data_IF_268545999030
#
_entry.id   IF_268545999030
#
_cell.length_a   1.000
_cell.length_b   1.000
_cell.length_c   1.000
_cell.angle_alpha   90.00
_cell.angle_beta   90.00
_cell.angle_gamma   90.00
#
_symmetry.space_group_name_H-M   'P 1'
#
loop_
_entity.id
_entity.type
_entity.pdbx_description
1 polymer ?
#
# COMPACT_ATOMS: atom_id res chain seq x y z
N UNK A 1 14.61 2.92 -1.72
CA UNK A 1 13.75 3.14 -0.35
C UNK A 1 12.60 2.89 -1.28
N UNK A 2 11.84 1.82 -0.80
CA UNK A 2 10.46 1.58 -2.01
C UNK A 2 9.16 2.49 -1.35
N UNK A 3 9.01 3.28 -2.06
CA UNK A 3 8.19 4.29 -2.41
C UNK A 3 6.97 4.24 -2.64
N UNK A 4 5.73 3.51 -2.46
CA UNK A 4 4.84 2.61 -2.68
C UNK A 4 4.16 4.23 -3.54
N UNK A 5 2.15 4.18 -4.21
CA UNK A 5 1.63 4.74 -4.73
C UNK A 5 1.26 5.72 -3.71
N UNK A 6 1.63 7.04 -4.19
CA UNK A 6 0.93 8.53 -3.36
C UNK A 6 -0.08 8.59 -2.77
N UNK A 7 -1.19 7.64 -3.46
CA UNK A 7 -2.15 7.39 -3.27
C UNK A 7 -2.54 6.62 -1.65
N UNK A 8 -1.72 5.92 -1.09
CA UNK A 8 -1.95 4.71 -0.58
C UNK A 8 -0.44 4.38 0.24
N UNK A 9 0.60 4.79 0.04
CA UNK A 9 1.62 5.15 0.67
C UNK A 9 1.50 6.34 1.72
N UNK A 10 1.66 5.94 2.84
CA UNK A 10 1.46 7.42 4.05
C UNK A 10 2.90 8.23 4.21
N UNK A 11 3.85 7.52 3.53
CA UNK A 11 5.04 8.25 3.83
C UNK A 11 5.31 9.72 2.97
N UNK A 12 4.47 9.37 1.67
CA UNK A 12 4.41 10.35 0.78
C UNK A 12 3.97 11.87 1.82
N UNK A 13 2.76 11.20 2.77
CA UNK A 13 2.23 12.87 3.54
C UNK A 13 3.19 12.98 4.30
N UNK A 14 3.64 12.11 5.19
CA UNK A 14 4.87 12.67 6.65
C UNK A 14 6.42 13.32 6.14
N UNK A 15 6.75 12.79 4.81
CA UNK A 15 7.43 13.49 3.73
C UNK A 15 7.12 15.12 3.81
N UNK A 16 5.85 15.46 2.96
CA UNK A 16 5.90 16.66 2.82
C UNK A 16 5.38 17.36 3.79
N UNK A 17 5.19 16.84 5.29
CA UNK A 17 4.88 17.20 6.43
C UNK A 17 6.06 17.95 7.00
N UNK A 18 7.10 17.07 7.09
CA UNK A 18 8.30 17.49 7.28
C UNK A 18 9.05 18.36 6.28
N UNK A 19 8.98 18.69 5.08
CA UNK A 19 9.28 19.37 4.21
C UNK A 19 10.87 18.26 4.07
N UNK A 20 11.10 17.10 3.67
CA UNK A 20 12.37 16.37 3.90
C UNK A 20 12.12 16.16 2.33
N UNK A 21 10.45 16.44 1.59
CA UNK A 21 10.36 15.79 0.03
C UNK A 21 11.42 17.53 -0.87
N UNK A 22 11.49 18.41 -0.19
CA UNK A 22 12.19 19.84 -1.21
C UNK A 22 13.93 19.06 -0.87
N UNK A 23 14.40 18.61 0.05
CA UNK A 23 15.97 18.53 0.35
C UNK A 23 16.59 16.78 -0.12
N UNK A 24 15.36 16.02 -1.10
CA UNK A 24 15.57 14.67 -1.54
C UNK A 24 15.43 14.69 -2.71
N UNK A 25 16.22 13.59 -3.00
CA UNK A 25 16.08 13.00 -4.58
C UNK A 25 15.40 11.54 -4.55
N UNK A 26 13.97 11.29 -4.52
CA UNK A 26 14.05 10.28 -4.87
C UNK A 26 14.24 9.44 -5.74
N UNK A 27 15.20 8.92 -5.78
CA UNK A 27 15.81 7.10 -7.12
C UNK A 27 15.27 6.26 -7.20
N UNK A 28 14.32 5.76 -8.32
CA UNK A 28 13.71 4.81 -8.49
C UNK A 28 14.38 3.21 -8.75
N UNK A 29 14.35 2.13 -7.70
CA UNK A 29 15.35 0.89 -7.90
C UNK A 29 14.53 0.07 -8.96
N UNK A 30 15.20 -0.28 -9.88
CA UNK A 30 14.99 -1.67 -10.87
C UNK A 30 14.67 -3.27 -10.44
N UNK A 31 14.85 -3.08 -9.64
CA UNK A 31 14.23 -4.66 -9.01
C UNK A 31 14.04 -3.84 -7.75
N UNK A 32 12.64 -4.83 -6.62
CA UNK A 32 12.14 -5.28 -5.80
C UNK A 32 13.08 -5.07 -4.79
N UNK A 33 13.32 -6.97 -4.99
CA UNK A 33 13.55 -7.90 -4.81
C UNK A 33 14.56 -8.64 -5.43
N UNK A 34 15.93 -8.90 -4.93
CA UNK A 34 17.35 -9.68 -5.64
C UNK A 34 17.55 -11.03 -4.38
N UNK A 35 17.34 -12.00 -5.13
CA UNK A 35 17.10 -13.15 -4.27
C UNK A 35 18.05 -13.73 -4.91
N UNK A 36 18.93 -14.23 -4.23
CA UNK A 36 20.05 -15.71 -4.61
C UNK A 36 20.04 -16.54 -4.29
N UNK A 37 19.83 -17.55 -5.20
CA UNK A 37 20.28 -19.12 -3.96
C UNK A 37 21.36 -19.65 -5.28
N UNK A 38 21.85 -20.67 -4.42
CA UNK A 38 23.30 -21.34 -5.33
C UNK A 38 23.61 -21.45 -6.54
N UNK A 39 22.64 -21.85 -7.26
CA UNK A 39 22.49 -21.85 -8.60
C UNK A 39 21.67 -20.78 -9.55
N UNK A 40 21.13 -19.91 -8.46
CA UNK A 40 20.05 -18.94 -9.70
C UNK A 40 19.82 -17.56 -8.74
N UNK A 41 20.14 -16.93 -9.79
CA UNK A 41 19.97 -15.13 -9.32
C UNK A 41 18.25 -14.32 -9.68
N UNK A 42 17.50 -14.20 -9.16
CA UNK A 42 16.26 -13.72 -9.18
C UNK A 42 16.11 -12.31 -8.70
N UNK A 43 15.51 -11.73 -10.31
CA UNK A 43 15.18 -10.38 -9.92
C UNK A 43 13.77 -9.96 -10.14
N UNK A 44 13.34 -9.40 -9.15
CA UNK A 44 12.44 -9.11 -9.21
C UNK A 44 12.06 -7.81 -9.72
N UNK A 45 11.00 -7.66 -10.54
CA UNK A 45 11.02 -6.18 -11.58
C UNK A 45 10.12 -5.12 -10.27
N UNK A 46 9.91 -4.07 -10.61
CA UNK A 46 9.48 -2.87 -9.79
C UNK A 46 7.82 -3.14 -10.94
N UNK A 47 6.72 -3.16 -9.73
CA UNK A 47 5.45 -3.20 -10.25
C UNK A 47 4.62 -4.48 -10.22
N UNK A 48 3.31 -4.67 -10.04
CA UNK A 48 2.60 -5.61 -9.24
C UNK A 48 2.69 -6.39 -10.85
N UNK A 49 2.59 -6.34 -11.99
CA UNK A 49 2.23 -6.75 -13.39
C UNK A 49 3.40 -7.56 -13.55
N UNK A 50 4.78 -6.54 -13.96
CA UNK A 50 5.93 -6.88 -13.70
C UNK A 50 6.05 -8.02 -13.21
N UNK A 51 6.06 -8.04 -11.77
CA UNK A 51 6.59 -9.16 -10.76
C UNK A 51 5.32 -10.32 -11.03
N UNK A 52 4.41 -10.20 -11.48
CA UNK A 52 3.84 -11.45 -11.91
C UNK A 52 3.93 -11.84 -13.13
N UNK A 53 4.25 -11.62 -13.99
CA UNK A 53 4.66 -11.96 -15.98
C UNK A 53 6.11 -12.70 -15.55
N UNK A 54 7.30 -11.75 -14.71
CA UNK A 54 8.46 -12.39 -14.04
C UNK A 54 8.43 -13.84 -13.46
N UNK A 55 7.03 -14.09 -12.81
CA UNK A 55 7.08 -15.17 -12.38
C UNK A 55 6.53 -15.72 -13.08
N UNK A 56 6.14 -15.74 -13.94
CA UNK A 56 4.91 -16.92 -14.71
C UNK A 56 6.40 -17.61 -15.74
N UNK A 57 7.09 -16.38 -16.30
CA UNK A 57 8.13 -16.70 -17.03
C UNK A 57 8.90 -18.03 -16.44
N UNK A 58 9.58 -17.70 -15.22
CA UNK A 58 10.51 -18.33 -14.79
C UNK A 58 10.13 -19.61 -13.93
N UNK A 59 7.96 -19.46 -13.54
CA UNK A 59 7.67 -20.89 -13.08
C UNK A 59 6.42 -21.44 -14.08
N UNK A 60 6.66 -21.68 -15.25
CA UNK A 60 5.12 -22.03 -15.87
C UNK A 60 4.22 -22.77 -15.68
N UNK A 61 4.69 -23.82 -14.91
CA UNK A 61 4.07 -24.82 -13.91
C UNK A 61 3.16 -24.25 -12.70
N UNK A 62 3.48 -22.84 -12.24
CA UNK A 62 2.83 -22.64 -11.17
C UNK A 62 1.63 -21.34 -11.78
N UNK A 63 1.75 -21.32 -13.29
CA UNK A 63 0.90 -19.84 -13.09
C UNK A 63 -0.67 -19.68 -12.87
N UNK A 64 -1.31 -20.63 -12.66
CA UNK A 64 -2.32 -20.97 -12.40
C UNK A 64 -2.53 -20.07 -10.47
N UNK A 65 -1.29 -20.61 -9.93
CA UNK A 65 -0.81 -20.45 -8.41
C UNK A 65 -0.64 -19.15 -8.49
N UNK A 66 -0.06 -18.69 -9.72
CA UNK A 66 0.76 -16.76 -9.54
C UNK A 66 -0.27 -16.03 -9.95
N UNK A 67 -1.32 -16.06 -10.66
CA UNK A 67 -2.30 -15.85 -11.28
C UNK A 67 -3.29 -15.21 -9.70
N UNK A 68 -4.18 -16.27 -8.86
CA UNK A 68 -4.71 -16.73 -8.61
C UNK A 68 -3.88 -15.59 -6.68
N UNK A 69 -3.33 -16.03 -6.77
CA UNK A 69 -2.46 -14.75 -5.62
C UNK A 69 -2.05 -13.44 -6.03
N UNK A 70 -2.02 -13.06 -7.08
CA UNK A 70 -2.35 -11.89 -7.59
C UNK A 70 -3.72 -11.44 -7.86
N UNK A 71 -4.36 -11.74 -8.13
CA UNK A 71 -5.79 -11.71 -8.15
C UNK A 71 -6.22 -11.29 -6.72
N UNK A 72 -5.86 -12.03 -5.63
CA UNK A 72 -6.62 -12.08 -4.58
C UNK A 72 -6.12 -10.36 -3.54
N UNK A 73 -4.33 -10.07 -4.37
CA UNK A 73 -3.87 -9.28 -3.99
C UNK A 73 -4.64 -7.81 -3.72
N UNK A 74 -5.32 -7.73 -5.45
CA UNK A 74 -5.97 -6.64 -6.16
C UNK A 74 -7.32 -6.51 -5.49
N UNK A 75 -7.76 -7.21 -5.02
CA UNK A 75 -9.22 -7.44 -4.11
C UNK A 75 -9.27 -7.20 -2.72
N UNK A 76 -8.32 -7.43 -1.55
CA UNK A 76 -8.34 -7.27 -0.37
C UNK A 76 -8.24 -6.10 0.33
N UNK A 77 -7.63 -4.86 -0.51
CA UNK A 77 -7.75 -3.40 -0.30
C UNK A 77 -8.87 -3.03 -0.41
N UNK A 78 -9.42 -3.16 -1.83
CA UNK A 78 -10.31 -2.51 -2.14
C UNK A 78 -11.71 -2.94 -1.43
N UNK A 79 -11.49 -4.41 -0.54
CA UNK A 79 -12.72 -4.54 -0.02
C UNK A 79 -12.97 -4.65 1.17
N UNK A 80 -11.30 -4.80 1.70
CA UNK A 80 -11.15 -4.21 3.41
C UNK A 80 -11.58 -2.67 3.13
N UNK A 81 -11.32 -1.48 2.53
CA UNK A 81 -11.76 0.02 2.04
C UNK A 81 -13.23 -0.24 2.06
N UNK A 82 -13.87 -0.79 1.58
CA UNK A 82 -15.25 -0.26 1.30
C UNK A 82 -15.86 -1.00 2.39
N UNK A 83 -15.10 -2.29 3.30
CA UNK A 83 -15.90 -2.80 4.37
C UNK A 83 -15.97 -1.25 5.79
N UNK A 84 -15.06 -0.64 5.55
CA UNK A 84 -14.32 0.48 6.58
C UNK A 84 -15.62 1.40 6.04
N UNK A 85 -15.47 1.90 4.87
CA UNK A 85 -16.47 2.73 4.63
C UNK A 85 -17.58 2.53 4.99
N UNK A 86 -18.43 1.28 4.11
CA UNK A 86 -19.93 0.67 5.01
C UNK A 86 -19.87 0.86 6.60
N UNK A 87 -18.95 0.29 7.21
CA UNK A 87 -19.26 0.35 8.58
C UNK A 87 -19.43 1.80 9.22
N UNK A 88 -17.77 2.23 9.05
CA UNK A 88 -18.41 4.23 9.47
C UNK A 88 -19.24 4.56 8.71
N UNK A 89 -20.15 4.60 8.34
CA UNK A 89 -21.65 5.48 7.20
C UNK A 89 -22.43 4.57 7.95
N UNK A 90 -22.37 3.41 8.29
CA UNK A 90 -23.49 2.98 9.21
C UNK A 90 -23.44 2.99 10.38
N UNK A 91 -22.41 3.22 10.97
CA UNK A 91 -21.97 4.30 12.60
C UNK A 91 -22.81 5.64 12.12
N UNK A 92 -24.08 5.92 12.45
CA UNK A 92 -24.40 7.21 12.01
C UNK A 92 -23.86 7.85 13.52
N UNK A 93 -22.42 9.20 13.64
CA UNK A 93 -22.19 9.56 14.49
C UNK A 93 -22.88 10.71 14.72
N UNK A 94 -24.39 10.18 15.53
CA UNK A 94 -24.35 11.38 16.04
C UNK A 94 -23.50 11.47 17.18
N UNK A 95 -22.81 12.65 16.95
CA UNK A 95 -22.17 13.49 17.94
C UNK A 95 -23.33 13.66 18.43
N UNK A 96 -23.96 13.27 19.86
CA UNK A 96 -24.23 14.54 20.83
C UNK A 96 -23.57 16.21 20.92
N UNK A 97 -24.37 17.10 20.04
CA UNK A 97 -23.88 18.70 20.67
C UNK A 97 -23.38 18.75 22.12
N UNK A 98 -22.91 17.92 22.64
CA UNK A 98 -22.06 17.92 23.89
C UNK A 98 -21.15 19.79 24.21
N UNK A 99 -22.63 20.82 23.63
CA UNK A 99 -22.26 22.14 24.41
C UNK A 99 -20.63 22.53 25.07
N UNK A 100 -19.56 22.98 24.40
CA UNK A 100 -18.78 23.57 25.14
C UNK A 100 -19.07 24.21 25.99
N UNK A 101 -19.43 24.22 27.50
CA UNK A 101 -19.75 25.08 28.38
C UNK A 101 -18.15 25.44 28.43
N UNK A 102 -17.57 26.01 28.11
CA UNK A 102 -17.01 27.12 28.97
C UNK A 102 -17.23 27.91 29.61
N UNK A 103 -16.61 27.15 30.68
CA UNK A 103 -16.81 27.92 32.40
C UNK A 103 -16.20 29.48 32.06
N UNK A 104 -16.50 30.40 33.20
CA UNK A 104 -15.51 29.63 34.86
C UNK A 104 -15.94 29.89 36.20
N UNK A 105 -15.72 30.29 37.13
CA UNK A 105 -16.28 30.11 38.01
C UNK A 105 -15.85 31.67 38.80
N UNK A 106 -17.08 31.78 39.59
CA UNK A 106 -16.91 32.29 40.70
C UNK A 106 -17.61 31.85 41.94
#
# INVERSE_FOLDING_TARGET
MDLGDKKTDGKHRIFKELGIDKNITFVSSNSVWDIADKENHYSIPHGLDNARNYLIEKFPHEEKGIRRYFKKYTILPDVLLRFLITWVTSSSFSSPLYTLSTSPGQ
#
